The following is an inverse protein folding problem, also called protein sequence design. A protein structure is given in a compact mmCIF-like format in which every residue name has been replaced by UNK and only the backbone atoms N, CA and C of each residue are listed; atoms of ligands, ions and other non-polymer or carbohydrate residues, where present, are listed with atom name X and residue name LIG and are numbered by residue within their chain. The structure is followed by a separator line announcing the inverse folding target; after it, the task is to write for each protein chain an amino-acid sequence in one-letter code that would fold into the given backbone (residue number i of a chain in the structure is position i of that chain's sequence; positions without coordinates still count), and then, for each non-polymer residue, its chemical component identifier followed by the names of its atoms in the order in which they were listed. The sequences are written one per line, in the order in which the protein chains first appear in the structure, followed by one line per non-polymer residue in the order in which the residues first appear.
data_IF_405868429465
#
_entry.id   IF_405868429465
#
_cell.length_a   1.000
_cell.length_b   1.000
_cell.length_c   1.000
_cell.angle_alpha   90.00
_cell.angle_beta   90.00
_cell.angle_gamma   90.00
#
_symmetry.space_group_name_H-M   'P 1'
#
loop_
_entity.id
_entity.type
_entity.pdbx_description
1 polymer ?
#
# COMPACT_ATOMS: atom_id res chain seq x y z
N UNK A 1 35.79 -23.51 9.70
CA UNK A 1 36.22 -23.82 11.13
C UNK A 1 35.66 -22.11 11.76
N UNK A 2 35.00 -22.22 12.76
CA UNK A 2 34.53 -21.06 13.65
C UNK A 2 35.44 -20.12 13.80
N UNK A 3 35.60 -18.92 13.31
CA UNK A 3 36.86 -17.95 13.58
C UNK A 3 36.96 -17.71 15.08
N UNK A 4 38.00 -17.60 15.71
CA UNK A 4 38.23 -17.24 17.36
C UNK A 4 38.48 -16.37 17.46
N UNK A 5 39.22 -15.08 16.26
CA UNK A 5 39.71 -13.78 16.49
C UNK A 5 39.35 -13.35 15.03
N UNK A 6 39.34 -11.78 14.73
CA UNK A 6 38.72 -11.61 13.56
C UNK A 6 39.94 -11.09 12.57
N UNK A 7 39.31 -10.61 11.22
CA UNK A 7 40.47 -10.75 10.16
C UNK A 7 41.64 -10.26 10.20
N UNK A 8 41.67 -9.29 11.10
CA UNK A 8 42.88 -8.49 11.90
C UNK A 8 43.40 -9.03 13.04
N UNK A 9 43.45 -9.92 13.30
CA UNK A 9 44.14 -10.79 14.59
C UNK A 9 43.63 -10.21 15.67
N UNK A 10 42.73 -9.58 15.61
CA UNK A 10 42.05 -8.79 16.91
C UNK A 10 40.59 -9.51 17.54
N UNK A 11 40.47 -9.42 18.84
CA UNK A 11 39.81 -10.25 19.43
C UNK A 11 38.62 -10.13 19.06
N UNK A 12 37.64 -11.21 19.52
CA UNK A 12 35.98 -10.80 18.62
C UNK A 12 35.11 -10.56 19.77
N UNK A 13 34.43 -9.46 19.09
CA UNK A 13 33.30 -8.48 19.46
C UNK A 13 31.87 -8.56 19.25
N UNK A 14 31.01 -8.80 20.28
CA UNK A 14 29.67 -8.77 19.90
C UNK A 14 29.04 -8.10 18.58
N UNK A 15 28.39 -8.69 17.64
CA UNK A 15 28.02 -8.10 16.61
C UNK A 15 29.44 -8.47 15.45
N UNK A 16 30.51 -8.78 15.99
CA UNK A 16 31.04 -9.84 14.52
C UNK A 16 30.31 -11.16 13.49
N UNK A 17 30.66 -10.92 12.37
CA UNK A 17 30.12 -11.25 11.66
C UNK A 17 31.18 -12.43 11.02
N UNK A 18 30.35 -14.10 10.92
CA UNK A 18 31.03 -14.68 10.32
C UNK A 18 30.28 -15.67 8.88
N UNK A 19 30.69 -15.26 7.68
CA UNK A 19 30.06 -16.02 6.95
C UNK A 19 30.70 -17.27 6.34
N UNK A 20 29.94 -18.13 6.60
CA UNK A 20 30.28 -19.68 6.39
C UNK A 20 30.00 -20.25 4.94
N UNK A 21 31.22 -20.51 4.43
CA UNK A 21 31.73 -20.88 2.81
C UNK A 21 31.56 -22.03 2.55
N UNK A 22 31.06 -23.52 3.50
CA UNK A 22 31.78 -24.27 3.57
C UNK A 22 30.57 -25.29 3.31
N UNK A 23 29.55 -24.97 3.38
CA UNK A 23 28.19 -25.65 2.39
C UNK A 23 27.53 -24.53 1.80
N UNK A 24 27.74 -24.82 0.22
CA UNK A 24 27.00 -24.14 -1.07
C UNK A 24 25.22 -24.65 -0.72
N UNK A 25 24.91 -25.79 -0.37
CA UNK A 25 23.41 -25.80 -0.18
C UNK A 25 22.78 -24.70 0.74
N UNK A 26 23.38 -25.04 1.79
CA UNK A 26 22.67 -23.80 2.80
C UNK A 26 23.00 -22.59 2.70
N UNK A 27 24.22 -21.99 1.78
CA UNK A 27 25.02 -20.45 1.63
C UNK A 27 23.91 -19.66 0.98
N UNK A 28 24.05 -18.46 2.21
CA UNK A 28 25.23 -18.13 3.16
C UNK A 28 25.03 -18.25 4.48
N UNK A 29 25.40 -19.03 5.20
CA UNK A 29 25.12 -19.37 6.36
C UNK A 29 25.69 -17.93 7.15
N UNK A 30 25.14 -17.11 7.97
CA UNK A 30 25.42 -16.02 8.49
C UNK A 30 25.66 -16.01 10.08
N UNK A 31 26.73 -16.05 10.58
CA UNK A 31 26.57 -15.65 12.15
C UNK A 31 27.15 -14.32 13.24
N UNK A 32 26.60 -13.90 13.69
CA UNK A 32 26.97 -12.92 14.68
C UNK A 32 27.57 -13.48 15.75
N UNK A 33 28.21 -12.85 16.66
CA UNK A 33 29.52 -13.29 17.66
C UNK A 33 28.48 -12.69 18.66
N UNK A 34 28.58 -13.32 20.06
CA UNK A 34 27.98 -12.46 20.59
C UNK A 34 29.58 -13.17 22.21
N UNK A 35 30.00 -11.88 22.50
CA UNK A 35 30.96 -11.54 23.41
C UNK A 35 30.64 -12.44 25.18
N UNK A 36 29.85 -12.10 25.23
CA UNK A 36 29.01 -12.47 26.53
C UNK A 36 28.64 -13.61 26.91
N UNK A 37 28.28 -14.65 25.60
CA UNK A 37 28.25 -15.96 25.84
C UNK A 37 29.27 -16.85 25.34
N UNK A 38 30.16 -16.03 24.61
CA UNK A 38 31.78 -16.82 23.79
C UNK A 38 30.83 -17.44 22.63
N UNK A 39 29.94 -17.07 22.14
CA UNK A 39 29.12 -18.00 21.41
C UNK A 39 28.89 -17.16 19.80
N UNK A 40 28.74 -18.16 18.15
CA UNK A 40 28.55 -17.52 17.48
C UNK A 40 26.71 -18.65 17.04
N UNK A 41 26.28 -17.10 17.13
CA UNK A 41 24.58 -17.51 17.15
C UNK A 41 24.44 -17.39 15.15
N UNK A 42 23.63 -18.53 14.96
CA UNK A 42 23.06 -18.56 13.44
C UNK A 42 22.20 -17.22 13.45
N UNK A 43 22.16 -16.66 11.88
CA UNK A 43 20.87 -15.68 11.98
C UNK A 43 20.41 -16.48 11.08
N UNK A 44 19.12 -15.94 11.38
CA UNK A 44 17.89 -16.73 10.15
C UNK A 44 17.95 -15.84 8.96
N UNK A 45 18.59 -16.27 8.12
CA UNK A 45 18.71 -16.00 6.42
C UNK A 45 17.80 -16.19 5.92
N UNK A 46 16.35 -16.98 6.18
CA UNK A 46 15.17 -17.17 5.82
C UNK A 46 14.61 -16.15 6.08
N UNK A 47 14.57 -15.33 7.40
CA UNK A 47 13.51 -14.17 8.02
C UNK A 47 13.52 -12.98 6.99
N UNK A 48 12.73 -12.44 6.67
CA UNK A 48 12.59 -11.14 5.71
C UNK A 48 11.42 -10.32 6.62
N UNK A 49 11.11 -10.81 7.65
CA UNK A 49 9.99 -9.86 8.19
C UNK A 49 10.21 -9.56 9.07
N UNK A 50 11.52 -9.82 10.18
CA UNK A 50 12.05 -9.31 11.19
C UNK A 50 13.73 -8.29 11.02
N UNK A 51 13.92 -7.82 11.73
CA UNK A 51 15.49 -6.71 11.60
C UNK A 51 16.56 -7.77 11.60
N UNK A 52 16.18 -8.71 12.59
CA UNK A 52 17.51 -10.07 12.45
C UNK A 52 17.91 -10.57 11.29
N UNK A 53 16.83 -10.57 10.47
CA UNK A 53 17.01 -11.09 8.87
C UNK A 53 17.82 -10.57 8.18
N UNK A 54 18.09 -9.09 8.72
CA UNK A 54 19.10 -7.87 7.97
C UNK A 54 20.09 -7.74 8.69
N UNK A 55 21.48 -7.50 8.05
CA UNK A 55 22.44 -7.81 8.83
C UNK A 55 23.22 -6.40 8.44
N UNK A 56 23.89 -5.25 9.00
CA UNK A 56 23.78 -3.85 8.47
C UNK A 56 25.76 -4.41 9.63
N UNK A 57 26.71 -4.19 8.93
CA UNK A 57 27.63 -4.14 9.52
C UNK A 57 28.89 -2.73 9.15
N UNK A 58 28.86 -1.64 10.01
CA UNK A 58 29.92 -0.46 9.77
C UNK A 58 30.72 -0.40 8.78
N UNK A 59 30.41 0.47 7.98
CA UNK A 59 31.93 0.24 6.83
C UNK A 59 32.50 1.30 6.91
N UNK A 60 32.66 2.00 7.91
CA UNK A 60 33.53 3.11 8.03
C UNK A 60 34.78 2.31 8.52
N UNK A 61 35.24 1.51 8.85
CA UNK A 61 36.27 1.16 8.93
C UNK A 61 37.52 1.56 7.98
N UNK A 62 38.37 1.87 9.15
CA UNK A 62 39.47 2.23 8.72
C UNK A 62 40.62 1.71 8.63
N UNK A 63 41.87 1.78 7.78
CA UNK A 63 43.30 0.59 7.87
C UNK A 63 43.88 0.66 8.99
N UNK A 64 43.44 1.88 9.92
CA UNK A 64 44.27 1.67 11.70
C UNK A 64 43.41 1.24 12.39
N UNK A 65 42.49 0.56 12.18
CA UNK A 65 41.80 -0.37 13.39
C UNK A 65 40.96 0.53 14.21
N UNK A 66 41.22 1.65 14.03
CA UNK A 66 40.24 2.64 14.65
C UNK A 66 39.22 2.66 14.68
N UNK A 67 37.79 2.46 14.57
CA UNK A 67 36.59 1.96 15.01
C UNK A 67 36.04 3.43 15.80
N UNK A 68 35.83 4.55 15.28
CA UNK A 68 35.26 5.62 16.72
C UNK A 68 34.10 5.46 16.83
N UNK A 69 32.95 4.98 15.62
CA UNK A 69 32.19 4.98 16.30
C UNK A 69 31.21 3.60 16.54
N UNK A 70 30.48 3.31 17.06
CA UNK A 70 29.60 1.70 17.49
C UNK A 70 28.85 1.90 16.37
N UNK A 71 28.97 0.30 15.51
CA UNK A 71 28.34 -0.19 14.57
C UNK A 71 26.55 0.48 14.38
N UNK A 72 26.48 0.70 13.32
CA UNK A 72 25.32 0.87 13.37
C UNK A 72 23.96 0.14 12.92
N UNK A 73 23.14 -0.01 13.98
CA UNK A 73 22.18 -1.15 14.24
C UNK A 73 20.92 -0.54 13.00
N UNK A 74 20.07 -1.70 12.55
CA UNK A 74 19.26 -1.34 11.51
C UNK A 74 18.06 -0.31 12.51
N UNK A 75 18.20 -0.51 13.85
CA UNK A 75 17.31 0.28 14.95
C UNK A 75 17.68 1.59 14.33
N UNK A 76 18.70 2.23 14.57
CA UNK A 76 19.28 3.05 14.84
C UNK A 76 18.36 4.19 12.81
N UNK A 77 18.61 3.20 11.74
CA UNK A 77 18.49 3.74 10.42
C UNK A 77 16.86 4.46 10.33
N UNK A 78 16.04 3.72 11.82
CA UNK A 78 14.69 3.94 12.13
C UNK A 78 14.50 5.08 12.62
N UNK A 79 15.69 5.38 13.46
CA UNK A 79 14.83 6.92 14.20
C UNK A 79 14.67 8.10 13.35
N UNK A 80 14.07 9.34 13.95
CA UNK A 80 13.51 10.14 13.00
C UNK A 80 14.45 11.37 12.62
N UNK A 81 15.64 11.14 13.49
CA UNK A 81 17.00 12.30 12.74
C UNK A 81 17.43 11.50 11.40
N UNK A 82 17.23 10.50 10.86
CA UNK A 82 17.58 10.32 9.19
C UNK A 82 17.16 10.95 8.17
N UNK A 83 15.71 11.39 8.44
CA UNK A 83 14.92 11.40 7.07
C UNK A 83 14.12 12.81 7.56
N UNK A 84 15.19 14.12 7.29
CA UNK A 84 15.09 15.50 7.32
C UNK A 84 14.18 15.77 5.84
N UNK A 85 12.90 15.61 5.62
CA UNK A 85 12.69 15.63 4.03
C UNK A 85 12.66 16.97 3.75
N UNK A 86 12.35 17.86 4.41
CA UNK A 86 12.62 19.27 3.97
C UNK A 86 14.21 19.51 3.57
N UNK A 87 15.39 19.19 4.45
CA UNK A 87 16.63 19.38 4.28
C UNK A 87 17.11 18.04 4.69
N UNK A 88 17.37 17.28 3.55
CA UNK A 88 18.09 15.78 3.90
C UNK A 88 19.81 15.65 4.02
N UNK A 89 19.77 15.74 5.01
CA UNK A 89 21.41 15.79 5.52
C UNK A 89 21.95 14.29 5.12
N UNK A 90 22.76 14.39 4.00
CA UNK A 90 23.53 12.83 3.50
C UNK A 90 24.61 12.51 4.77
N UNK A 91 25.14 13.45 5.40
CA UNK A 91 26.12 12.31 6.59
C UNK A 91 25.61 11.99 7.87
N UNK A 92 23.87 11.76 8.01
CA UNK A 92 23.42 11.04 8.75
C UNK A 92 23.03 10.16 8.59
N UNK A 93 23.00 9.80 7.46
CA UNK A 93 22.49 8.20 6.60
C UNK A 93 23.88 7.22 7.05
N UNK A 94 23.22 5.84 7.57
CA UNK A 94 24.29 5.15 7.90
C UNK A 94 25.13 4.39 7.23
N UNK A 95 26.47 4.74 7.33
CA UNK A 95 27.78 4.25 6.67
C UNK A 95 28.13 2.49 6.73
N UNK A 96 27.95 1.84 5.94
CA UNK A 96 28.18 0.67 6.45
C UNK A 96 27.58 -0.58 5.26
N UNK A 97 27.97 -1.95 5.31
CA UNK A 97 27.48 -3.05 4.46
C UNK A 97 26.66 -3.83 4.88
N UNK A 98 25.52 -3.68 3.75
CA UNK A 98 24.03 -4.62 4.86
C UNK A 98 24.42 -6.47 3.72
N UNK A 99 24.00 -6.93 3.96
CA UNK A 99 24.27 -8.41 3.76
C UNK A 99 22.60 -8.59 3.91
N UNK A 100 21.88 -9.04 2.94
CA UNK A 100 20.56 -9.26 2.48
C UNK A 100 20.48 -10.87 2.80
N UNK A 101 19.02 -11.51 3.07
CA UNK A 101 18.81 -12.46 2.90
C UNK A 101 18.46 -13.09 1.56
N UNK A 102 18.97 -14.30 1.31
CA UNK A 102 19.36 -14.00 -0.34
C UNK A 102 18.38 -14.91 -0.89
N UNK A 103 17.43 -15.75 0.50
CA UNK A 103 16.22 -16.58 -0.48
C UNK A 103 15.21 -15.80 -0.43
N UNK A 104 14.57 -14.21 0.46
CA UNK A 104 13.50 -14.02 0.36
C UNK A 104 14.10 -12.74 -0.50
N UNK A 105 15.36 -12.20 -0.73
CA UNK A 105 15.50 -11.11 -1.81
C UNK A 105 15.23 -11.17 -3.55
N UNK A 106 14.78 -12.14 -3.85
CA UNK A 106 14.39 -11.58 -5.07
C UNK A 106 15.21 -12.79 -6.13
N UNK A 107 15.79 -13.46 -5.58
CA UNK A 107 17.02 -13.97 -5.72
C UNK A 107 17.13 -15.39 -5.72
N UNK A 108 16.96 -16.74 -6.61
CA UNK A 108 17.29 -17.83 -6.60
C UNK A 108 18.71 -18.40 -6.09
N UNK A 109 18.86 -18.46 -4.90
CA UNK A 109 20.65 -19.20 -4.72
C UNK A 109 20.81 -19.82 -5.26
N UNK A 110 20.80 -21.10 -5.85
CA UNK A 110 21.13 -22.09 -6.23
C UNK A 110 20.94 -21.69 -7.78
N UNK A 111 20.39 -20.72 -8.93
CA UNK A 111 20.46 -20.03 -9.72
C UNK A 111 22.00 -18.95 -10.15
N UNK A 112 21.99 -18.21 -8.77
CA UNK A 112 23.03 -17.71 -8.74
C UNK A 112 24.17 -17.80 -8.49
N UNK A 113 24.49 -19.35 -8.26
CA UNK A 113 25.56 -19.70 -7.67
C UNK A 113 26.03 -20.11 -8.89
N UNK A 114 25.15 -21.56 -9.81
CA UNK A 114 25.37 -21.81 -11.17
C UNK A 114 25.88 -20.92 -12.37
N UNK A 115 25.06 -19.30 -12.07
CA UNK A 115 26.00 -18.65 -13.12
C UNK A 115 26.94 -17.52 -13.12
N UNK A 116 27.31 -17.47 -11.38
CA UNK A 116 28.01 -16.47 -10.99
C UNK A 116 29.52 -16.91 -10.17
N UNK A 117 28.78 -17.85 -9.43
CA UNK A 117 30.61 -18.36 -8.61
C UNK A 117 30.99 -20.00 -9.21
N UNK A 118 32.17 -19.84 -9.97
CA UNK A 118 33.16 -20.54 -9.85
C UNK A 118 33.49 -21.90 -8.56
N UNK A 119 32.99 -22.74 -8.66
CA UNK A 119 33.33 -23.61 -7.61
C UNK A 119 34.22 -24.56 -7.30
N UNK A 120 34.96 -24.46 -8.68
CA UNK A 120 36.49 -24.98 -8.57
C UNK A 120 37.37 -24.19 -7.92
N UNK A 121 37.44 -22.94 -7.86
CA UNK A 121 38.63 -21.79 -7.29
C UNK A 121 37.69 -21.06 -6.14
N UNK A 122 38.56 -22.06 -4.85
CA UNK A 122 37.84 -21.30 -3.57
C UNK A 122 37.99 -19.67 -3.13
N UNK A 123 39.28 -19.77 -3.75
CA UNK A 123 39.40 -18.16 -3.83
C UNK A 123 38.99 -17.00 -4.04
N UNK A 124 37.81 -17.60 -4.61
CA UNK A 124 37.19 -16.81 -5.73
C UNK A 124 35.65 -16.26 -5.17
N UNK A 125 35.19 -17.29 -4.13
CA UNK A 125 34.03 -17.18 -3.78
C UNK A 125 33.78 -16.50 -2.65
N UNK A 126 34.41 -15.62 -1.93
CA UNK A 126 34.11 -14.52 -1.32
C UNK A 126 35.45 -13.56 -0.90
N UNK A 127 36.17 -13.65 -1.68
CA UNK A 127 37.28 -12.48 -1.81
C UNK A 127 36.74 -11.11 -2.37
N UNK A 128 37.05 -10.22 -1.13
CA UNK A 128 36.81 -8.61 -1.45
C UNK A 128 36.52 -7.97 -2.79
N UNK A 129 37.32 -8.40 -3.42
CA UNK A 129 37.41 -8.17 -4.60
C UNK A 129 36.42 -8.76 -5.65
N UNK A 130 36.17 -10.17 -5.04
CA UNK A 130 34.77 -11.19 -6.12
C UNK A 130 33.50 -10.72 -5.39
N UNK A 131 33.45 -10.34 -4.38
CA UNK A 131 31.91 -9.51 -3.71
C UNK A 131 30.97 -9.04 -4.51
N UNK A 132 32.18 -7.93 -4.94
CA UNK A 132 31.01 -6.69 -5.90
C UNK A 132 30.75 -6.86 -7.33
N UNK A 133 32.03 -7.92 -7.72
CA UNK A 133 31.58 -8.67 -9.67
C UNK A 133 30.60 -9.57 -9.35
N UNK A 134 30.91 -10.51 -8.48
CA UNK A 134 29.98 -11.80 -8.40
C UNK A 134 28.30 -11.85 -7.51
N UNK A 135 28.75 -10.86 -6.55
CA UNK A 135 27.45 -10.41 -5.65
C UNK A 135 26.75 -9.25 -5.62
N UNK A 136 26.45 -8.41 -6.67
CA UNK A 136 26.28 -7.24 -6.77
C UNK A 136 24.74 -6.52 -6.31
N UNK A 137 24.01 -7.82 -6.05
CA UNK A 137 23.05 -8.07 -6.00
C UNK A 137 22.61 -8.58 -4.46
N UNK A 138 23.60 -8.66 -3.36
CA UNK A 138 23.72 -9.49 -2.15
C UNK A 138 24.15 -8.64 -1.66
N UNK A 139 25.47 -8.45 -2.04
CA UNK A 139 26.39 -8.01 -0.62
C UNK A 139 26.06 -6.30 -1.17
N UNK A 140 26.08 -5.38 -0.11
CA UNK A 140 26.14 -3.87 -0.22
C UNK A 140 27.52 -3.67 0.20
N UNK A 141 28.66 -3.06 -0.29
CA UNK A 141 29.67 -2.80 -0.03
C UNK A 141 29.85 -1.68 0.97
N UNK A 142 29.04 -0.72 0.59
CA UNK A 142 29.28 0.81 0.92
C UNK A 142 27.69 1.39 0.71
N UNK A 143 27.33 1.61 2.17
CA UNK A 143 26.00 2.45 2.34
C UNK A 143 26.61 4.26 3.07
N UNK A 144 26.31 4.74 2.04
CA UNK A 144 26.88 6.30 2.48
C UNK A 144 28.39 6.89 2.46
N UNK A 145 28.76 6.20 1.99
CA UNK A 145 30.68 5.91 2.30
C UNK A 145 30.44 7.07 1.06
N UNK A 146 29.94 7.49 -0.04
CA UNK A 146 30.06 8.89 -0.80
C UNK A 146 29.73 9.79 0.02
N UNK A 147 30.29 10.89 -1.08
CA UNK A 147 30.47 12.30 -0.23
C UNK A 147 28.42 12.66 -0.09
N UNK A 148 27.84 12.33 -0.75
CA UNK A 148 26.50 12.76 -1.16
C UNK A 148 24.98 11.46 -0.31
N UNK A 149 26.50 10.49 0.69
CA UNK A 149 25.57 9.90 1.20
C UNK A 149 24.65 8.55 0.32
N UNK A 150 25.25 8.41 -0.99
CA UNK A 150 24.77 7.45 -1.05
C UNK A 150 24.97 5.99 -0.80
N UNK A 151 24.04 5.35 -1.12
CA UNK A 151 24.79 4.26 -0.79
C UNK A 151 23.47 2.87 -0.75
N UNK A 152 23.55 1.96 -0.76
CA UNK A 152 22.47 0.58 -1.16
C UNK A 152 22.60 0.35 0.17
N UNK A 153 21.02 -0.09 0.82
CA UNK A 153 20.80 -1.16 1.76
C UNK A 153 20.00 -1.89 1.91
N UNK A 154 19.57 -3.16 2.89
CA UNK A 154 19.18 -4.14 2.47
C UNK A 154 17.85 -3.29 2.62
N UNK A 155 16.88 -4.66 1.25
CA UNK A 155 15.44 -4.04 1.25
C UNK A 155 14.46 -3.77 2.17
N UNK A 156 14.70 -4.21 3.60
CA UNK A 156 13.68 -4.08 5.00
C UNK A 156 14.04 -2.66 5.00
N UNK A 157 15.26 -2.62 5.18
CA UNK A 157 15.85 -0.86 5.87
C UNK A 157 15.79 0.12 5.01
N UNK A 158 15.77 0.08 3.63
CA UNK A 158 15.77 1.01 2.92
C UNK A 158 14.08 0.71 2.73
N UNK A 159 13.16 0.17 2.52
CA UNK A 159 12.08 0.51 2.79
C UNK A 159 11.54 1.10 4.23
N UNK A 160 11.86 0.88 5.09
CA UNK A 160 11.28 1.47 6.15
C UNK A 160 12.16 2.83 6.41
N UNK A 161 13.28 3.49 5.76
CA UNK A 161 13.60 4.63 5.58
C UNK A 161 12.80 5.76 4.31
N UNK A 162 11.98 5.07 3.46
CA UNK A 162 11.12 5.25 2.46
C UNK A 162 10.24 5.35 3.06
N UNK A 163 9.55 4.82 4.02
CA UNK A 163 8.39 5.06 4.63
C UNK A 163 8.62 5.92 5.27
N UNK A 164 9.72 6.39 6.30
CA UNK A 164 9.44 7.30 6.94
C UNK A 164 9.83 8.92 6.38
N UNK A 165 10.60 8.59 5.47
CA UNK A 165 10.39 9.62 4.47
C UNK A 165 9.18 10.16 3.67
N UNK A 166 8.37 9.48 3.14
CA UNK A 166 7.14 9.31 2.99
C UNK A 166 5.89 9.65 3.95
N UNK A 167 6.06 9.82 5.05
CA UNK A 167 4.82 9.73 6.19
C UNK A 167 5.64 11.13 7.09
N UNK A 168 6.54 11.28 6.79
CA UNK A 168 7.35 13.23 6.76
C UNK A 168 6.56 14.17 5.60
N UNK A 169 6.88 13.37 4.67
CA UNK A 169 6.06 14.34 3.31
C UNK A 169 4.61 14.76 3.71
N UNK A 170 4.07 13.40 4.05
CA UNK A 170 2.70 13.44 3.50
C UNK A 170 1.98 14.38 5.15
N UNK A 171 2.58 14.15 6.30
CA UNK A 171 2.36 15.25 7.61
C UNK A 171 2.36 16.29 7.65
N UNK A 172 4.02 16.91 6.77
CA UNK A 172 3.91 18.22 6.73
C UNK A 172 4.38 19.03 5.78
N UNK A 173 3.57 18.53 4.68
CA UNK A 173 3.09 19.39 3.62
C UNK A 173 1.54 20.19 3.59
N UNK A 174 1.29 21.37 3.95
CA UNK A 174 0.54 21.62 4.32
C UNK A 174 -0.20 22.45 3.00
N UNK A 175 0.27 21.78 1.95
CA UNK A 175 -0.22 22.48 0.21
C UNK A 175 -1.15 21.46 -0.26
N UNK A 176 -0.74 19.85 0.44
CA UNK A 176 -1.66 18.85 -0.03
C UNK A 176 -2.37 18.67 1.01
N UNK A 177 -2.56 19.50 2.12
CA UNK A 177 -3.89 19.05 3.15
C UNK A 177 -4.77 20.19 3.08
N UNK A 178 -4.83 21.59 2.07
CA UNK A 178 -5.55 22.22 2.09
C UNK A 178 -6.27 22.08 0.41
N UNK A 179 -7.51 21.72 0.37
CA UNK A 179 -8.94 21.59 -0.21
C UNK A 179 -8.77 22.18 -1.35
N UNK A 180 -8.20 23.92 -0.93
CA UNK A 180 -8.69 24.93 -2.05
C UNK A 180 -7.51 24.91 -2.82
N UNK A 181 -6.10 24.60 -2.32
CA UNK A 181 -4.63 24.82 -3.30
C UNK A 181 -4.21 23.99 -3.87
N UNK A 182 -5.18 22.51 -3.84
CA UNK A 182 -5.02 21.30 -4.83
C UNK A 182 -6.17 20.49 -5.06
N UNK A 183 -7.03 20.25 -5.82
CA UNK A 183 -8.18 19.64 -6.37
C UNK A 183 -7.85 18.40 -6.31
N UNK A 184 -8.07 17.06 -6.19
CA UNK A 184 -8.07 15.74 -6.30
C UNK A 184 -9.15 14.78 -5.63
N UNK A 185 -9.74 14.20 -6.26
CA UNK A 185 -10.55 12.98 -5.65
C UNK A 185 -9.99 11.40 -5.09
N UNK A 186 -9.02 11.19 -5.86
CA UNK A 186 -8.32 9.99 -5.62
C UNK A 186 -7.00 10.31 -4.26
N UNK A 187 -6.18 9.26 -3.56
CA UNK A 187 -5.53 9.03 -2.85
C UNK A 187 -5.06 7.81 -2.83
N UNK A 188 -3.68 7.53 -3.18
CA UNK A 188 -2.87 6.62 -3.35
C UNK A 188 -1.57 6.91 -2.85
N UNK A 189 -0.42 5.47 -2.17
CA UNK A 189 0.30 5.80 -1.92
C UNK A 189 0.97 3.98 -3.09
N UNK A 190 1.35 3.91 -4.39
CA UNK A 190 1.46 2.77 -4.34
C UNK A 190 2.47 1.73 -4.24
N UNK A 191 2.12 0.30 -3.33
CA UNK A 191 2.70 -0.95 -2.85
C UNK A 191 3.40 0.06 -1.32
N UNK A 192 2.70 0.85 -0.42
CA UNK A 192 3.01 1.32 0.56
C UNK A 192 2.25 1.23 1.24
N UNK A 193 1.97 -0.10 1.87
CA UNK A 193 0.74 0.01 2.61
C UNK A 193 0.70 0.36 3.91
N UNK A 194 1.90 0.48 4.35
CA UNK A 194 2.07 1.34 5.84
C UNK A 194 1.36 2.81 6.06
N UNK A 195 1.42 3.00 4.64
CA UNK A 195 0.68 4.92 4.64
C UNK A 195 -0.58 4.89 4.90
N UNK A 196 -1.45 3.67 4.39
CA UNK A 196 -2.47 3.69 4.97
C UNK A 196 -3.04 4.85 5.78
N UNK A 197 -2.60 4.64 6.91
CA UNK A 197 -3.12 5.74 8.51
C UNK A 197 -2.73 7.60 7.71
N UNK A 198 -1.78 7.63 7.57
CA UNK A 198 -1.38 8.79 6.76
C UNK A 198 -2.33 9.26 5.67
N UNK A 199 -2.41 8.60 4.68
CA UNK A 199 -3.72 9.02 3.48
C UNK A 199 -4.66 8.81 4.39
N UNK A 200 -5.57 8.33 4.91
CA UNK A 200 -6.65 8.45 5.95
C UNK A 200 -6.76 9.83 6.49
N UNK A 201 -5.53 9.92 7.43
CA UNK A 201 -5.28 11.48 8.01
C UNK A 201 -5.78 12.60 7.43
N UNK A 202 -4.37 12.35 6.21
CA UNK A 202 -4.91 13.52 4.91
C UNK A 202 -6.10 13.75 4.74
N UNK A 203 -7.18 12.91 4.59
CA UNK A 203 -8.23 12.74 3.31
C UNK A 203 -9.24 13.44 4.54
N UNK A 204 -9.19 13.24 5.83
CA UNK A 204 -9.93 13.76 6.75
C UNK A 204 -9.32 15.69 7.41
N UNK A 205 -8.50 15.41 7.07
CA UNK A 205 -7.91 17.00 7.39
C UNK A 205 -8.16 17.74 5.73
N UNK A 206 -8.47 16.61 4.65
CA UNK A 206 -9.31 17.53 3.39
C UNK A 206 -10.46 17.91 3.69
N UNK A 207 -11.38 17.29 4.73
CA UNK A 207 -12.55 17.67 4.59
C UNK A 207 -13.36 16.10 4.51
N UNK A 208 -12.29 14.96 4.04
CA UNK A 208 -13.33 13.80 3.34
C UNK A 208 -13.45 14.10 1.78
N UNK A 209 -12.52 15.09 1.15
CA UNK A 209 -12.67 15.12 -0.27
C UNK A 209 -12.18 14.21 -1.12
N UNK A 210 -11.29 13.73 -0.82
CA UNK A 210 -11.31 12.10 -1.54
C UNK A 210 -11.50 10.63 -1.04
N UNK A 211 -11.51 9.48 -2.14
CA UNK A 211 -11.29 8.40 -2.13
C UNK A 211 -10.09 7.66 -1.69
N UNK A 212 -9.20 6.52 -0.86
CA UNK A 212 -8.17 5.97 -0.42
C UNK A 212 -8.00 5.00 -1.25
N UNK A 213 -7.14 5.01 -1.92
CA UNK A 213 -6.91 3.46 -2.84
C UNK A 213 -5.23 2.85 -2.32
N UNK A 214 -5.79 1.61 -1.33
CA UNK A 214 -5.07 1.23 -0.41
C UNK A 214 -4.18 -0.36 -1.30
N UNK A 215 -3.26 -0.65 -0.86
CA UNK A 215 -2.72 -2.15 -1.73
C UNK A 215 -2.45 -2.89 -0.62
N UNK A 216 -2.38 -4.23 -1.10
CA UNK A 216 -2.03 -5.89 -0.53
C UNK A 216 -0.42 -5.34 -0.31
N UNK A 217 0.29 -6.45 0.30
CA UNK A 217 1.20 -7.22 -0.10
C UNK A 217 1.65 -7.73 -0.99
N UNK A 218 2.64 -7.30 -2.11
CA UNK A 218 3.50 -7.82 -2.92
C UNK A 218 3.55 -10.08 -2.81
N UNK A 219 4.05 -10.01 -1.42
CA UNK A 219 4.10 -11.51 -1.37
C UNK A 219 3.05 -12.29 -0.30
N UNK A 220 2.06 -11.33 -0.40
CA UNK A 220 0.72 -12.18 0.31
C UNK A 220 0.43 -13.35 -1.05
N UNK A 221 0.32 -14.48 0.06
CA UNK A 221 -0.32 -16.11 -0.87
C UNK A 221 -1.42 -16.07 -0.84
N UNK A 222 -1.87 -16.62 -2.45
CA UNK A 222 -3.68 -16.22 -2.03
C UNK A 222 -4.12 -17.23 -1.63
N UNK A 223 -3.42 -18.27 -1.07
CA UNK A 223 -3.58 -19.72 0.06
C UNK A 223 -5.26 -18.63 1.16
N UNK A 224 -6.27 -19.10 1.93
CA UNK A 224 -7.49 -19.04 2.08
C UNK A 224 -7.16 -18.44 3.31
N UNK A 225 -6.38 -19.17 4.08
CA UNK A 225 -5.71 -18.54 5.57
C UNK A 225 -4.92 -17.36 5.95
N UNK A 226 -3.87 -17.36 4.90
CA UNK A 226 -2.81 -15.98 4.39
C UNK A 226 -3.88 -15.36 4.61
N UNK A 227 -4.73 -15.32 3.32
CA UNK A 227 -5.60 -14.13 2.99
C UNK A 227 -6.25 -13.25 4.57
N UNK A 228 -6.88 -14.54 4.80
CA UNK A 228 -7.88 -14.02 6.09
C UNK A 228 -7.09 -13.11 7.03
N UNK A 229 -5.70 -14.03 7.68
CA UNK A 229 -5.47 -13.60 8.59
C UNK A 229 -4.86 -12.30 8.32
N UNK A 230 -4.18 -11.99 6.85
CA UNK A 230 -3.51 -10.85 6.81
C UNK A 230 -4.74 -9.68 7.28
N UNK A 231 -6.00 -10.10 6.38
CA UNK A 231 -7.07 -8.94 6.42
C UNK A 231 -7.87 -8.43 7.61
N UNK A 232 -7.58 -9.67 8.19
CA UNK A 232 -8.44 -9.56 9.84
C UNK A 232 -7.65 -9.15 10.92
N UNK A 233 -5.64 -9.10 10.10
CA UNK A 233 -5.13 -8.88 11.45
C UNK A 233 -5.16 -9.64 12.73
N UNK A 234 -5.00 -10.85 12.19
CA UNK A 234 -4.48 -11.88 13.45
C UNK A 234 -3.27 -12.10 13.76
N UNK A 235 -2.46 -11.46 13.56
CA UNK A 235 -1.23 -11.47 13.88
C UNK A 235 -1.11 -10.16 14.76
N UNK A 236 -1.91 -9.42 14.98
CA UNK A 236 -1.83 -7.82 15.73
C UNK A 236 -0.77 -6.68 15.83
N UNK A 237 -0.56 -6.82 14.40
CA UNK A 237 0.47 -5.70 13.61
C UNK A 237 -0.39 -4.47 14.15
N UNK A 238 0.85 -3.67 14.65
CA UNK A 238 0.41 -2.15 14.94
C UNK A 238 -0.01 -0.97 13.98
N UNK A 239 0.45 -1.33 13.12
CA UNK A 239 0.27 -0.67 11.65
C UNK A 239 -0.06 -1.38 10.49
N UNK A 240 -0.62 -1.27 9.37
CA UNK A 240 -0.78 -1.25 7.79
C UNK A 240 0.24 -1.54 7.57
N UNK A 241 0.80 -3.72 7.21
CA UNK A 241 1.70 -3.52 7.24
C UNK A 241 1.85 -5.03 6.26
N UNK A 242 3.17 -5.60 5.48
CA UNK A 242 2.90 -6.78 5.53
C UNK A 242 2.31 -7.95 6.47
N UNK A 243 2.69 -7.71 7.65
CA UNK A 243 1.68 -8.58 8.56
C UNK A 243 0.56 -8.72 9.45
N UNK A 244 -0.30 -7.36 8.60
CA UNK A 244 -1.68 -7.38 8.90
C UNK A 244 -2.14 -5.91 8.52
N UNK A 245 -3.50 -5.88 7.51
CA UNK A 245 -4.21 -4.85 7.99
C UNK A 245 -4.78 -4.27 8.61
N UNK A 246 -4.33 -3.31 9.50
CA UNK A 246 -5.29 -2.46 10.80
C UNK A 246 -6.07 -1.80 10.55
N UNK A 247 -5.82 -0.63 9.53
CA UNK A 247 -6.76 0.53 9.24
C UNK A 247 -8.19 0.30 8.55
N UNK A 248 -9.63 0.13 9.06
CA UNK A 248 -10.55 0.71 8.80
C UNK A 248 -10.86 2.19 8.50
N UNK A 249 -11.41 2.17 7.26
CA UNK A 249 -12.58 3.95 6.62
C UNK A 249 -13.49 3.13 5.83
N UNK A 250 -14.21 4.09 5.89
CA UNK A 250 -15.02 4.07 4.76
C UNK A 250 -15.09 4.82 3.69
N UNK A 251 -14.32 5.95 3.54
CA UNK A 251 -13.74 6.41 2.06
C UNK A 251 -12.33 5.56 1.60
N UNK A 252 -12.32 4.67 2.40
CA UNK A 252 -10.74 3.55 1.42
C UNK A 252 -11.57 2.33 1.06
N UNK A 253 -10.31 1.90 0.20
CA UNK A 253 -10.72 0.17 -0.34
C UNK A 253 -9.25 -0.21 -0.35
N UNK A 254 -9.33 -1.57 -0.13
CA UNK A 254 -8.21 -1.90 -0.77
C UNK A 254 -8.36 -2.92 -1.62
N UNK A 255 -7.28 -3.52 -2.21
CA UNK A 255 -7.33 -4.26 -3.32
C UNK A 255 -5.93 -5.81 -3.62
N UNK A 256 -6.67 -6.83 -3.95
CA UNK A 256 -5.41 -7.77 -4.60
C UNK A 256 -5.99 -8.86 -5.29
N UNK A 257 -4.91 -9.27 -6.36
CA UNK A 257 -3.32 -8.99 -6.12
C UNK A 257 -3.20 -8.16 -6.01
N UNK A 258 -1.47 -8.20 -7.12
CA UNK A 258 -0.29 -7.15 -7.34
C UNK A 258 -0.88 -7.61 -9.11
N UNK A 259 -0.14 -6.64 -9.42
CA UNK A 259 -0.18 -6.72 -11.31
C UNK A 259 1.22 -7.10 -12.02
N UNK A 260 1.35 -7.95 -13.08
CA UNK A 260 2.20 -7.92 -13.90
C UNK A 260 2.21 -7.25 -14.86
N UNK A 261 3.30 -6.58 -15.46
CA UNK A 261 3.07 -5.60 -16.72
C UNK A 261 4.43 -5.25 -16.95
N UNK A 262 4.41 -4.60 -18.59
CA UNK A 262 6.53 -3.85 -18.91
C UNK A 262 6.29 -2.82 -18.81
N UNK A 263 7.60 -1.76 -18.92
CA UNK A 263 7.71 -0.81 -18.18
C UNK A 263 7.86 0.05 -19.98
N UNK A 264 8.04 0.95 -20.06
CA UNK A 264 8.53 1.52 -21.50
C UNK A 264 9.41 1.06 -21.77
N UNK A 265 10.72 0.66 -21.68
CA UNK A 265 12.15 -0.23 -21.90
C UNK A 265 11.78 -1.72 -22.00
N UNK A 266 10.40 -2.30 -21.99
CA UNK A 266 10.56 -4.23 -22.30
C UNK A 266 10.76 -4.49 -21.31
N UNK A 267 11.50 -4.13 -20.25
CA UNK A 267 11.23 -5.00 -18.78
C UNK A 267 10.05 -5.37 -18.15
N UNK A 268 10.18 -6.95 -17.68
CA UNK A 268 8.91 -7.03 -16.51
C UNK A 268 8.63 -6.78 -15.67
N UNK A 269 7.61 -6.10 -15.00
CA UNK A 269 7.37 -5.21 -13.71
C UNK A 269 6.11 -5.79 -13.04
N UNK A 270 6.36 -5.90 -11.39
CA UNK A 270 4.94 -6.36 -10.95
C UNK A 270 4.77 -4.94 -10.32
N UNK A 271 3.77 -4.24 -10.15
CA UNK A 271 3.02 -3.51 -10.14
C UNK A 271 1.99 -3.35 -9.22
N UNK A 272 1.67 -2.39 -8.06
CA UNK A 272 0.66 -2.84 -6.94
C UNK A 272 -0.95 -2.76 -7.61
N UNK A 273 -1.41 -2.83 -6.47
CA UNK A 273 -3.22 -3.47 -7.27
C UNK A 273 -3.76 -1.89 -7.46
N UNK A 274 -3.23 -0.70 -6.88
CA UNK A 274 -3.42 0.85 -6.49
C UNK A 274 -3.60 1.01 -8.02
N UNK A 275 -2.27 0.88 -8.70
CA UNK A 275 -1.45 1.19 -9.92
C UNK A 275 -2.64 0.90 -11.51
N UNK A 276 -3.20 -0.33 -10.98
CA UNK A 276 -4.30 -1.07 -12.07
C UNK A 276 -5.59 -0.21 -11.62
N UNK A 277 -6.00 -0.40 -10.42
CA UNK A 277 -7.65 0.54 -9.97
C UNK A 277 -7.23 2.05 -10.07
N UNK A 278 -6.31 2.79 -9.97
CA UNK A 278 -6.07 4.13 -10.33
C UNK A 278 -6.85 4.22 -12.24
N UNK A 279 -6.37 3.73 -12.74
CA UNK A 279 -6.55 3.26 -14.04
C UNK A 279 -8.07 3.06 -14.35
N UNK A 280 -8.50 2.10 -13.90
CA UNK A 280 -9.91 1.36 -14.16
C UNK A 280 -10.74 2.24 -13.47
N UNK A 281 -10.64 3.29 -12.52
CA UNK A 281 -11.51 4.26 -11.68
C UNK A 281 -11.30 5.30 -12.27
N UNK A 282 -10.65 5.98 -13.42
CA UNK A 282 -10.37 7.03 -14.20
C UNK A 282 -10.84 6.69 -15.39
N UNK A 283 -10.57 5.41 -16.17
CA UNK A 283 -11.63 4.84 -17.44
C UNK A 283 -13.17 4.66 -17.14
N UNK A 284 -13.34 4.51 -16.02
CA UNK A 284 -14.99 4.35 -15.69
C UNK A 284 -15.65 5.77 -15.40
N UNK A 285 -14.99 6.24 -15.15
CA UNK A 285 -15.41 8.10 -14.54
C UNK A 285 -14.97 8.86 -16.16
N UNK A 286 -14.71 8.67 -16.94
CA UNK A 286 -14.44 8.73 -18.30
C UNK A 286 -15.92 8.50 -19.25
N UNK A 287 -16.08 6.90 -18.78
CA UNK A 287 -17.26 6.49 -19.89
C UNK A 287 -18.77 6.69 -19.03
N UNK A 288 -18.35 6.76 -17.71
CA UNK A 288 -19.51 7.04 -17.10
C UNK A 288 -19.91 7.90 -15.73
N UNK A 289 -20.06 7.55 -14.63
CA UNK A 289 -19.98 8.80 -13.62
C UNK A 289 -19.39 8.57 -12.11
N UNK A 290 -18.58 9.17 -11.11
CA UNK A 290 -18.10 8.59 -9.86
C UNK A 290 -19.41 7.71 -8.82
N UNK A 291 -20.07 7.82 -8.94
CA UNK A 291 -20.90 6.85 -8.42
C UNK A 291 -21.10 5.72 -8.84
N UNK A 292 -20.93 5.15 -10.30
CA UNK A 292 -21.28 4.03 -10.56
C UNK A 292 -20.10 3.26 -10.30
N UNK A 293 -20.27 1.79 -9.57
CA UNK A 293 -19.35 0.85 -9.09
C UNK A 293 -17.96 0.71 -10.30
N UNK A 294 -16.92 0.99 -9.71
CA UNK A 294 -15.37 0.81 -10.79
C UNK A 294 -15.36 -1.01 -10.84
N UNK A 295 -16.23 -1.67 -10.82
CA UNK A 295 -16.42 -3.20 -10.58
C UNK A 295 -16.95 -3.80 -11.92
N UNK A 296 -16.56 -4.88 -11.91
CA UNK A 296 -17.22 -5.83 -12.72
C UNK A 296 -16.71 -5.80 -14.21
N UNK A 297 -17.21 -6.79 -15.22
CA UNK A 297 -16.89 -6.42 -16.70
C UNK A 297 -17.35 -5.85 -17.61
N UNK A 298 -18.41 -5.07 -17.05
CA UNK A 298 -18.63 -3.40 -17.93
C UNK A 298 -17.68 -2.24 -17.64
N UNK A 299 -16.78 -2.29 -15.98
CA UNK A 299 -16.63 -0.77 -16.03
C UNK A 299 -15.25 -1.05 -14.65
N UNK A 300 -15.21 -2.72 -14.61
CA UNK A 300 -14.43 -3.29 -13.63
C UNK A 300 -12.90 -3.54 -14.75
N UNK A 301 -12.90 -3.36 -16.21
CA UNK A 301 -11.96 -4.47 -16.68
C UNK A 301 -10.27 -3.44 -16.47
N UNK A 302 -8.90 -4.54 -15.82
CA UNK A 302 -7.96 -3.43 -15.82
C UNK A 302 -7.32 -3.55 -17.58
N UNK A 303 -6.81 -2.83 -17.74
CA UNK A 303 -6.03 -2.56 -19.22
C UNK A 303 -4.28 -2.08 -19.52
N UNK A 304 -3.99 -1.97 -17.70
CA UNK A 304 -2.41 -2.15 -17.58
C UNK A 304 -1.84 -3.04 -16.73
N UNK A 305 -2.23 -4.08 -17.07
CA UNK A 305 -1.64 -5.41 -16.56
C UNK A 305 -1.95 -6.44 -17.74
N UNK A 306 -1.07 -7.37 -17.69
CA UNK A 306 -0.75 -8.52 -18.43
C UNK A 306 -1.47 -9.95 -17.37
N UNK A 307 -1.18 -10.00 -16.28
CA UNK A 307 -1.22 -11.03 -15.52
C UNK A 307 -1.86 -10.39 -13.76
N UNK A 308 -2.08 -10.87 -13.00
CA UNK A 308 -2.41 -10.79 -11.67
C UNK A 308 -1.30 -12.07 -11.01
N UNK A 309 -0.90 -11.56 -9.86
CA UNK A 309 -0.05 -12.45 -9.01
C UNK A 309 0.21 -11.39 -7.38
N UNK A 310 1.49 -12.82 -7.23
CA UNK A 310 2.04 -12.45 -6.00
C UNK A 310 3.36 -12.81 -6.36
N UNK A 311 4.30 -12.21 -5.27
CA UNK A 311 5.96 -12.44 -5.86
C UNK A 311 6.10 -13.68 -4.40
N UNK A 312 7.09 -14.72 -4.99
CA UNK A 312 6.59 -16.08 -3.92
C UNK A 312 8.29 -15.38 -3.39
N UNK A 313 8.28 -16.20 -2.44
CA UNK A 313 9.84 -16.58 -0.95
C UNK A 313 10.99 -16.48 -1.95
N UNK A 314 10.76 -16.83 -3.33
CA UNK A 314 12.27 -16.71 -3.56
C UNK A 314 12.35 -15.46 -4.81
N UNK A 315 10.96 -14.03 -4.79
CA UNK A 315 11.24 -13.02 -5.02
C UNK A 315 10.83 -13.40 -6.78
N UNK A 316 10.24 -14.13 -7.50
CA UNK A 316 9.98 -14.76 -8.95
C UNK A 316 8.15 -14.15 -8.64
N UNK A 317 7.70 -13.98 -9.81
CA UNK A 317 6.14 -13.41 -9.90
C UNK A 317 5.38 -14.87 -10.22
N UNK A 318 4.36 -14.96 -9.49
CA UNK A 318 3.19 -16.41 -9.93
C UNK A 318 2.26 -15.78 -10.40
N UNK A 319 1.53 -16.09 -11.42
CA UNK A 319 0.22 -15.87 -11.42
C UNK A 319 -0.58 -16.69 -11.31
N UNK A 320 -1.91 -15.80 -10.98
CA UNK A 320 -2.97 -16.42 -10.28
C UNK A 320 -4.31 -16.29 -10.69
N UNK A 321 -4.94 -17.10 -10.87
CA UNK A 321 -6.24 -17.13 -10.61
C UNK A 321 -7.41 -17.24 -10.00
N UNK A 322 -7.72 -16.71 -9.45
CA UNK A 322 -8.58 -16.72 -8.14
C UNK A 322 -9.90 -16.89 -8.21
N UNK A 323 -10.08 -18.45 -7.38
CA UNK A 323 -11.02 -19.23 -7.39
C UNK A 323 -12.14 -18.56 -6.56
N UNK A 324 -13.49 -18.89 -6.45
CA UNK A 324 -14.46 -18.06 -5.92
C UNK A 324 -14.48 -18.07 -4.20
N UNK A 325 -13.99 -19.24 -3.74
CA UNK A 325 -14.14 -19.25 -2.48
C UNK A 325 -12.27 -18.31 -1.71
N UNK A 326 -11.42 -18.00 -2.70
CA UNK A 326 -10.68 -17.22 -2.04
C UNK A 326 -11.36 -15.75 -2.00
N UNK A 327 -12.02 -15.61 -3.45
CA UNK A 327 -12.77 -13.98 -3.45
C UNK A 327 -13.71 -13.63 -3.01
N UNK A 328 -14.38 -14.92 -2.44
CA UNK A 328 -15.50 -14.96 -1.00
C UNK A 328 -14.89 -14.36 0.42
N UNK A 329 -13.52 -14.96 0.44
CA UNK A 329 -12.81 -14.92 1.84
C UNK A 329 -12.18 -13.30 1.55
N UNK A 330 -12.00 -12.91 0.67
CA UNK A 330 -11.47 -11.60 0.67
C UNK A 330 -12.35 -10.46 0.43
N UNK A 331 -13.40 -10.71 -0.17
CA UNK A 331 -14.45 -9.84 -0.24
C UNK A 331 -15.59 -9.67 1.19
N UNK A 332 -15.41 -11.30 2.16
CA UNK A 332 -15.88 -10.74 3.49
C UNK A 332 -14.93 -10.41 4.40
N UNK A 333 -13.54 -9.96 4.21
CA UNK A 333 -12.56 -9.31 4.81
C UNK A 333 -12.77 -7.84 4.48
N UNK A 334 -13.74 -7.20 3.70
CA UNK A 334 -13.56 -5.92 3.08
C UNK A 334 -12.22 -5.79 2.10
N UNK A 335 -12.13 -6.82 1.43
CA UNK A 335 -10.60 -6.60 0.75
C UNK A 335 -11.21 -6.87 -1.08
N UNK A 336 -11.19 -5.90 -2.08
CA UNK A 336 -11.54 -6.80 -3.68
C UNK A 336 -10.45 -7.00 -3.67
N UNK A 337 -11.40 -8.19 -4.63
CA UNK A 337 -10.41 -9.07 -5.76
C UNK A 337 -10.43 -8.35 -6.97
N UNK A 338 -9.19 -8.44 -7.39
CA UNK A 338 -8.45 -8.84 -8.98
C UNK A 338 -8.56 -10.26 -9.72
N UNK A 339 -9.63 -10.30 -10.71
CA UNK A 339 -9.07 -11.70 -10.69
C UNK A 339 -9.39 -11.65 -12.43
N UNK A 340 -9.21 -12.85 -13.25
CA UNK A 340 -9.64 -12.71 -14.30
C UNK A 340 -10.50 -13.61 -14.99
N UNK A 341 -11.68 -13.15 -15.61
CA UNK A 341 -13.19 -13.73 -15.99
C UNK A 341 -12.89 -14.28 -17.73
N UNK A 342 -13.62 -15.31 -17.52
CA UNK A 342 -13.09 -15.60 -18.71
C UNK A 342 -14.80 -15.07 -19.82
N UNK A 343 -13.51 -14.42 -20.98
CA UNK A 343 -14.52 -13.93 -21.99
C UNK A 343 -14.62 -12.08 -21.75
N UNK A 344 -13.86 -11.82 -20.25
CA UNK A 344 -14.17 -10.51 -20.28
C UNK A 344 -12.75 -9.94 -19.70
N UNK A 345 -11.85 -11.04 -19.78
CA UNK A 345 -10.64 -10.92 -19.02
C UNK A 345 -10.44 -10.08 -17.52
N UNK A 346 -8.78 -9.68 -17.32
CA UNK A 346 -8.98 -9.07 -16.19
C UNK A 346 -9.56 -7.88 -15.99
N UNK A 347 -10.64 -8.10 -14.55
CA UNK A 347 -11.13 -7.39 -13.87
C UNK A 347 -11.05 -7.00 -12.23
N UNK A 348 -11.12 -5.84 -11.90
CA UNK A 348 -11.68 -5.38 -10.40
C UNK A 348 -13.14 -6.08 -9.98
N UNK A 349 -13.11 -7.13 -9.16
CA UNK A 349 -14.36 -8.00 -9.12
C UNK A 349 -15.29 -7.43 -7.75
N UNK A 350 -14.80 -6.31 -7.19
CA UNK A 350 -14.82 -6.20 -5.78
C UNK A 350 -15.43 -4.22 -5.68
N UNK A 351 -16.29 -4.10 -4.53
CA UNK A 351 -16.60 -2.91 -4.28
C UNK A 351 -16.64 -2.26 -3.83
N UNK A 352 -16.35 -3.11 -2.64
CA UNK A 352 -16.48 -2.64 -0.60
C UNK A 352 -15.09 -1.61 -0.03
N UNK A 353 -15.99 -0.84 0.28
CA UNK A 353 -14.86 0.21 1.44
C UNK A 353 -14.60 -0.75 2.88
N UNK A 354 -13.54 -0.22 3.43
CA UNK A 354 -12.63 -0.79 4.71
C UNK A 354 -13.73 -0.58 5.66
N UNK A 355 -14.91 0.43 5.67
CA UNK A 355 -15.56 0.23 6.69
C UNK A 355 -15.81 -0.73 7.91
N UNK A 356 -15.66 -0.46 8.68
CA UNK A 356 -15.31 -1.22 10.53
C UNK A 356 -17.26 -1.67 10.36
N UNK A 357 -18.17 -1.29 10.10
CA UNK A 357 -19.87 -1.62 10.18
C UNK A 357 -20.31 -1.26 8.98
N UNK A 358 -21.48 -2.60 8.98
CA UNK A 358 -22.50 -2.14 7.78
C UNK A 358 -23.06 -0.52 8.18
N UNK A 359 -22.85 -0.15 6.72
CA UNK A 359 -23.67 1.15 6.29
C UNK A 359 -23.83 1.91 4.94
N UNK A 360 -24.09 2.66 4.55
CA UNK A 360 -24.65 2.82 2.95
C UNK A 360 -23.12 3.52 2.20
N UNK A 361 -21.78 3.69 3.03
CA UNK A 361 -20.79 4.19 2.92
C UNK A 361 -19.77 2.50 2.96
N UNK A 362 -20.38 1.89 3.00
CA UNK A 362 -19.63 0.27 3.08
C UNK A 362 -19.60 0.05 1.76
N UNK A 363 -19.67 0.79 0.48
CA UNK A 363 -19.72 0.43 -1.09
C UNK A 363 -18.69 1.89 -1.62
N UNK A 364 -18.21 1.69 -2.41
CA UNK A 364 -17.08 2.35 -3.62
C UNK A 364 -18.08 3.13 -4.43
N UNK A 365 -19.18 2.95 -4.70
CA UNK A 365 -19.82 3.83 -5.33
C UNK A 365 -20.57 4.94 -4.27
N UNK A 366 -21.11 4.77 -3.23
CA UNK A 366 -21.57 5.92 -2.36
C UNK A 366 -20.40 6.27 -2.24
N UNK A 367 -19.63 5.89 -1.58
CA UNK A 367 -18.46 6.26 -0.67
C UNK A 367 -18.06 7.96 -1.68
N UNK A 368 -17.51 7.73 -3.01
CA UNK A 368 -17.66 8.28 -4.37
C UNK A 368 -18.84 9.61 -4.41
N UNK A 369 -19.65 9.15 -4.26
CA UNK A 369 -20.83 9.81 -4.87
C UNK A 369 -20.93 10.75 -3.81
N UNK A 370 -20.16 10.55 -2.64
CA UNK A 370 -20.40 11.88 -1.25
C UNK A 370 -19.55 12.01 -1.40
N UNK A 371 -18.09 11.81 -1.84
CA UNK A 371 -17.21 12.80 -2.33
C UNK A 371 -17.64 13.66 -3.31
N UNK A 372 -17.77 13.86 -4.24
CA UNK A 372 -18.59 13.91 -5.43
C UNK A 372 -19.44 14.96 -5.00
N UNK A 373 -20.25 14.85 -4.28
CA UNK A 373 -21.63 16.35 -3.13
C UNK A 373 -21.21 16.67 -2.48
N UNK A 374 -19.96 16.55 -1.57
CA UNK A 374 -19.01 17.16 -0.55
C UNK A 374 -18.29 18.23 -1.89
N UNK A 375 -17.90 18.30 -2.72
CA UNK A 375 -17.04 18.82 -3.91
C UNK A 375 -17.92 19.63 -4.31
N UNK A 376 -19.33 19.49 -4.85
CA UNK A 376 -20.47 19.92 -5.41
C UNK A 376 -20.98 21.31 -5.21
N UNK A 377 -21.36 20.64 -3.50
CA UNK A 377 -22.16 21.36 -2.55
C UNK A 377 -21.10 22.65 -1.88
N UNK A 378 -20.17 22.30 -1.77
CA UNK A 378 -19.03 22.99 -0.77
C UNK A 378 -18.46 24.35 -2.24
N UNK A 379 -19.08 23.99 -3.65
CA UNK A 379 -18.69 25.31 -4.43
C UNK A 379 -19.87 25.78 -4.88
N UNK A 380 -21.22 24.88 -4.85
CA UNK A 380 -22.17 25.82 -4.04
C UNK A 380 -22.61 27.06 -3.38
N UNK A 381 -22.12 26.32 -2.33
CA UNK A 381 -22.04 27.23 -1.05
C UNK A 381 -21.05 28.71 -0.75
N UNK A 382 -19.77 28.50 -1.82
CA UNK A 382 -18.53 29.83 -1.39
C UNK A 382 -19.28 30.86 -1.95
N UNK A 383 -20.37 31.09 -3.16
CA UNK A 383 -20.81 32.27 -3.05
C UNK A 383 -21.14 33.12 -2.82
N UNK A 384 -22.09 32.10 -1.45
CA UNK A 384 -22.80 33.18 -0.50
C UNK A 384 -22.45 33.04 0.59
N UNK A 385 -21.49 32.74 1.21
CA UNK A 385 -20.36 33.35 2.00
C UNK A 385 -19.93 34.88 2.15
N UNK A 386 -20.66 35.65 3.40
CA UNK A 386 -20.87 36.48 3.27
C UNK A 386 -22.23 37.45 3.12
N UNK A 387 -22.85 36.87 2.53
CA UNK A 387 -24.20 37.39 1.82
C UNK A 387 -25.10 37.37 3.26
N UNK A 388 -25.82 38.61 2.80
CA UNK A 388 -27.13 38.09 3.95
C UNK A 388 -27.62 37.11 4.71
N UNK A 389 -27.83 36.65 5.92
CA UNK A 389 -28.54 35.35 6.36
C UNK A 389 -29.67 35.74 6.12
N UNK A 390 -30.98 35.96 5.41
CA UNK A 390 -32.17 35.94 5.34
C UNK A 390 -32.54 35.09 4.20
N UNK A 391 -34.55 35.16 3.98
CA UNK A 391 -34.87 34.05 3.73
C UNK A 391 -34.74 33.68 2.33
N UNK A 392 -34.12 35.28 1.71
CA UNK A 392 -33.78 35.05 0.26
C UNK A 392 -32.79 34.18 0.18
N UNK A 393 -31.09 34.59 0.56
CA UNK A 393 -30.31 33.87 0.91
C UNK A 393 -30.74 32.47 0.85
N UNK A 394 -31.29 32.23 1.82
CA UNK A 394 -31.73 30.12 1.93
C UNK A 394 -32.10 30.15 1.13
N UNK A 395 -33.57 30.38 0.58
CA UNK A 395 -34.22 30.10 -0.80
C UNK A 395 -33.73 29.46 -1.41
N UNK A 396 -32.79 30.76 -2.03
CA UNK A 396 -31.87 30.39 -3.00
C UNK A 396 -30.72 29.20 -3.15
N UNK A 397 -30.12 28.87 -1.64
CA UNK A 397 -28.75 27.50 -1.90
C UNK A 397 -30.03 26.60 -1.82
N UNK A 398 -31.39 26.44 -1.20
CA UNK A 398 -32.01 25.01 -1.29
C UNK A 398 -32.44 25.13 -2.56
N UNK A 399 -32.70 26.12 -3.84
CA UNK A 399 -33.25 26.03 -4.84
C UNK A 399 -31.77 25.35 -5.97
N UNK A 400 -30.67 25.71 -5.84
CA UNK A 400 -29.49 25.49 -6.10
C UNK A 400 -29.41 23.89 -6.11
N UNK A 401 -29.49 23.77 -4.38
CA UNK A 401 -29.38 22.42 -3.60
C UNK A 401 -30.15 21.28 -4.39
N UNK A 402 -31.45 22.05 -4.49
CA UNK A 402 -32.72 20.83 -4.87
C UNK A 402 -32.47 20.87 -6.75
N UNK A 403 -32.43 21.81 -7.06
CA UNK A 403 -31.73 21.29 -8.97
C UNK A 403 -30.40 20.29 -8.85
N UNK A 404 -29.34 20.76 -8.16
CA UNK A 404 -28.05 19.56 -8.48
C UNK A 404 -28.99 18.17 -7.91
N UNK A 405 -29.10 18.05 -6.93
CA UNK A 405 -29.97 16.83 -6.23
C UNK A 405 -31.42 15.66 -7.83
N UNK A 406 -31.56 17.02 -7.78
CA UNK A 406 -32.42 16.56 -9.27
C UNK A 406 -32.17 15.91 -10.82
N UNK A 407 -30.80 16.47 -10.84
CA UNK A 407 -29.78 16.36 -11.72
C UNK A 407 -29.16 14.93 -11.36
N UNK A 408 -28.75 14.58 -10.11
CA UNK A 408 -28.30 13.25 -9.71
C UNK A 408 -29.26 12.29 -9.74
N UNK A 409 -30.78 12.49 -9.15
CA UNK A 409 -31.49 11.29 -9.48
C UNK A 409 -32.27 11.00 -10.78
N UNK A 410 -31.68 12.07 -11.95
CA UNK A 410 -31.60 11.63 -13.18
C UNK A 410 -30.55 11.26 -13.63
N UNK A 411 -29.53 10.99 -12.97
CA UNK A 411 -28.36 10.64 -13.13
C UNK A 411 -28.04 9.04 -12.85
N UNK A 412 -29.24 8.37 -11.90
CA UNK A 412 -29.12 7.27 -11.57
C UNK A 412 -28.39 7.48 -10.34
N UNK A 413 -27.96 8.53 -9.40
CA UNK A 413 -26.77 8.46 -8.14
C UNK A 413 -27.77 8.28 -7.42
N UNK A 414 -29.17 8.70 -7.07
CA UNK A 414 -29.64 9.04 -5.74
C UNK A 414 -31.43 8.50 -6.29
N UNK A 415 -32.07 7.79 -5.61
CA UNK A 415 -33.62 7.28 -5.86
C UNK A 415 -33.97 8.55 -5.00
N UNK A 416 -33.82 9.42 -3.93
CA UNK A 416 -34.54 10.19 -3.48
C UNK A 416 -33.66 11.14 -2.61
N UNK A 417 -33.99 12.17 -2.01
CA UNK A 417 -33.47 13.45 -1.51
C UNK A 417 -34.56 14.40 -0.59
N UNK A 418 -33.88 14.91 0.12
CA UNK A 418 -34.52 16.30 1.23
C UNK A 418 -33.89 17.07 1.17
N UNK A 419 -34.56 18.11 0.86
CA UNK A 419 -32.86 19.29 1.56
C UNK A 419 -33.58 20.83 2.47
N UNK A 420 -33.34 20.83 3.79
CA UNK A 420 -33.99 21.62 4.61
C UNK A 420 -33.18 22.90 4.65
N UNK A 421 -33.44 24.05 4.38
CA UNK A 421 -32.65 25.40 4.67
C UNK A 421 -33.88 26.11 4.86
N UNK A 422 -34.48 26.11 5.84
CA UNK A 422 -35.61 27.24 6.17
C UNK A 422 -35.61 27.49 7.47
N UNK A 423 -36.59 28.22 8.72
CA UNK A 423 -36.73 28.28 10.09
C UNK A 423 -36.36 27.57 10.75
N UNK A 424 -36.45 26.25 10.56
CA UNK A 424 -36.57 24.84 11.16
C UNK A 424 -34.79 24.77 11.76
N UNK A 425 -34.35 24.73 10.64
CA UNK A 425 -32.97 23.89 11.11
C UNK A 425 -32.14 25.59 11.19
N UNK A 426 -32.52 26.60 10.64
CA UNK A 426 -31.65 28.24 10.77
C UNK A 426 -32.87 28.61 11.85
N UNK A 427 -32.65 28.67 13.22
CA UNK A 427 -32.70 29.15 14.51
C UNK A 427 -32.69 30.43 14.43
N UNK A 428 -33.00 31.78 15.32
CA UNK A 428 -32.94 32.77 15.26
C UNK A 428 -31.15 33.02 16.27
N UNK A 429 -31.11 31.87 17.28
CA UNK A 429 -29.68 31.78 17.89
C UNK A 429 -28.72 31.41 16.57
N UNK A 430 -28.91 30.40 16.12
CA UNK A 430 -28.02 30.22 14.93
C UNK A 430 -27.62 31.36 13.50
N UNK A 431 -28.89 32.38 13.99
CA UNK A 431 -28.59 33.37 12.74
C UNK A 431 -27.67 34.71 13.20
N UNK A 432 -27.72 34.46 14.77
CA UNK A 432 -27.12 35.50 16.00
C UNK A 432 -25.44 34.80 15.78
N UNK A 433 -25.38 33.85 15.27
CA UNK A 433 -23.85 33.63 15.55
C UNK A 433 -23.49 33.54 13.88
N UNK A 434 -23.95 33.88 12.99
CA UNK A 434 -23.67 34.29 11.51
C UNK A 434 -23.42 32.81 10.80
N UNK A 435 -24.37 31.95 11.19
CA UNK A 435 -24.33 30.63 10.61
C UNK A 435 -25.54 30.07 9.91
N UNK A 436 -25.39 29.32 8.72
CA UNK A 436 -26.09 28.87 7.57
C UNK A 436 -26.25 27.72 7.76
N UNK A 437 -27.31 26.33 7.91
CA UNK A 437 -27.43 25.42 7.91
C UNK A 437 -28.20 24.82 6.41
N UNK A 438 -27.88 24.20 5.87
CA UNK A 438 -28.39 23.27 4.83
C UNK A 438 -28.21 21.77 5.09
N UNK A 439 -29.66 21.38 5.39
CA UNK A 439 -29.61 19.79 5.76
C UNK A 439 -29.84 19.03 4.36
N UNK A 440 -28.92 18.01 4.11
CA UNK A 440 -29.27 17.28 3.13
C UNK A 440 -29.44 15.67 3.23
N UNK A 441 -30.33 14.88 3.72
CA UNK A 441 -30.77 13.73 3.22
C UNK A 441 -30.69 13.08 1.93
N UNK A 442 -29.92 12.10 1.61
CA UNK A 442 -29.87 11.36 0.40
C UNK A 442 -30.59 10.00 0.76
N UNK A 443 -30.94 9.12 -0.21
CA UNK A 443 -31.15 7.83 -0.39
C UNK A 443 -29.96 7.25 -2.02
N UNK A 444 -29.10 6.51 -1.60
CA UNK A 444 -28.17 6.60 -2.79
C UNK A 444 -28.70 5.45 -3.16
N UNK A 445 -28.87 5.08 -4.75
CA UNK A 445 -28.75 4.21 -5.67
C UNK A 445 -27.38 3.09 -5.35
N UNK A 446 -28.17 1.79 -4.93
CA UNK A 446 -27.22 0.59 -4.64
C UNK A 446 -26.85 -0.24 -5.89
N UNK A 447 -25.78 -0.97 -5.95
CA UNK A 447 -25.13 -1.69 -6.97
C UNK A 447 -26.02 -3.03 -6.93
N UNK A 448 -25.93 -4.09 -7.75
CA UNK A 448 -26.33 -5.14 -8.23
C UNK A 448 -25.09 -5.78 -7.63
N UNK A 449 -25.15 -6.91 -6.66
CA UNK A 449 -23.86 -8.29 -6.31
C UNK A 449 -24.40 -9.04 -6.83
N UNK A 450 -25.57 -9.20 -6.43
CA UNK A 450 -26.19 -11.10 -6.02
C UNK A 450 -27.50 -10.91 -7.13
N UNK A 451 -27.27 -12.20 -7.93
CA UNK A 451 -28.33 -12.35 -9.31
C UNK A 451 -28.72 -13.94 -8.84
N UNK A 452 -29.96 -13.65 -8.42
CA UNK A 452 -30.49 -15.01 -7.81
C UNK A 452 -31.72 -15.50 -9.51
N UNK A 453 -30.97 -16.67 -10.02
CA UNK A 453 -32.00 -16.86 -11.24
C UNK A 453 -32.64 -18.31 -11.06
N UNK A 454 -33.74 -18.35 -10.31
CA UNK A 454 -34.42 -19.47 -10.51
C UNK A 454 -35.33 -20.17 -11.39
N UNK A 455 -34.46 -21.05 -12.00
CA UNK A 455 -35.27 -21.88 -12.92
C UNK A 455 -36.06 -23.33 -12.67
N UNK A 456 -37.64 -22.99 -12.95
CA UNK A 456 -38.33 -23.59 -12.81
C UNK A 456 -38.64 -24.87 -14.01
N UNK A 457 -38.69 -25.63 -13.54
CA UNK A 457 -39.20 -26.89 -15.07
C UNK A 457 -40.49 -26.99 -14.70
N UNK A 458 -41.54 -26.46 -15.98
CA UNK A 458 -42.39 -27.02 -16.00
C UNK A 458 -43.06 -27.59 -17.04
N UNK A 459 -44.02 -29.10 -17.23
CA UNK A 459 -44.20 -30.00 -18.31
C UNK A 459 -44.48 -28.93 -19.21
N UNK A 460 -45.11 -30.01 -20.38
CA UNK A 460 -45.38 -29.19 -21.60
C UNK A 460 -47.40 -28.51 -21.30
N UNK A 461 -47.88 -27.70 -21.46
CA UNK A 461 -48.81 -27.11 -21.05
C UNK A 461 -48.89 -26.38 -19.92
N UNK A 462 -48.15 -26.56 -18.67
CA UNK A 462 -48.34 -25.94 -17.62
C UNK A 462 -47.57 -24.08 -17.25
N UNK A 463 -47.18 -23.52 -18.66
CA UNK A 463 -46.33 -22.53 -18.57
C UNK A 463 -47.69 -21.27 -18.76
N UNK A 464 -48.62 -21.78 -19.06
CA UNK A 464 -50.38 -21.09 -19.15
C UNK A 464 -51.00 -20.31 -18.09
N UNK A 465 -50.20 -20.27 -17.15
CA UNK A 465 -50.24 -19.79 -15.58
C UNK A 465 -49.21 -18.86 -14.78
N UNK A 466 -48.27 -18.30 -15.76
CA UNK A 466 -48.18 -17.15 -15.08
C UNK A 466 -48.27 -15.59 -14.93
#
# INVERSE_FOLDING_TARGET
TKPTVQSDETALVTGDLWIDTSDIENYPQIYRYNSATVTWTLIDNSDQTTEDGIIFADARYNTSGANSDTPGTIEALLTSNFVDFDAPDPTLYPKGMLLFNTRRSGFNVKKFVRNYVDLTDQNTRFSDENMTAYYPHRWVLESGNQTNGAGSFGRKAQRKVVIQALQALVNNNDAIRDDASRIFNLIACPGYSELISEMISLNYDRGLSAFVVGDSPFRLTPDATSLNEWATNVNLAVQDSDEGLVSFDEYMGVFYPSGFTSDNFGNDIVVPASHMILRTIALSDQVSYPWFAPAGTRRGGITNASSVGYITSEGEFESIALNEGQRDTLYTSNVNPITFITGAGLVNYGQKTRARNASALDRINVARLVIYLRSQLNRLAKPYVFEPNDKITRDEIKQQAEGLMLELVGQRALYDFIVVCDESNNTPARIDRNELYLDIAIEPVKAVEFIYIPLRLKNTGEISGL
#
